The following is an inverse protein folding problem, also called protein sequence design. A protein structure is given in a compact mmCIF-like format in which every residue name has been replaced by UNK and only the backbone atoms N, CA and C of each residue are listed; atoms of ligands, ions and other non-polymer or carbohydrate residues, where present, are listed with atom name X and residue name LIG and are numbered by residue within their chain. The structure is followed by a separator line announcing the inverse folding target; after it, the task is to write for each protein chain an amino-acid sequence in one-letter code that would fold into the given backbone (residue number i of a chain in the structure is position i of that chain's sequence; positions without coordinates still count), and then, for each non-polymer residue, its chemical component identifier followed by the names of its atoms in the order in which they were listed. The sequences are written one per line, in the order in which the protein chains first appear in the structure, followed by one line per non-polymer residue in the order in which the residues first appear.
data_IF_627220371778
#
_entry.id   IF_627220371778
#
_cell.length_a   1.000
_cell.length_b   1.000
_cell.length_c   1.000
_cell.angle_alpha   90.00
_cell.angle_beta   90.00
_cell.angle_gamma   90.00
#
_symmetry.space_group_name_H-M   'P 1'
#
loop_
_entity.id
_entity.type
_entity.pdbx_description
1 polymer ?
#
# COMPACT_ATOMS: atom_id res chain seq x y z
N UNK A 1 -11.83 27.13 -20.26
CA UNK A 1 -10.04 26.13 -20.75
C UNK A 1 -9.07 26.76 -20.89
N UNK A 2 -8.74 27.87 -21.90
CA UNK A 2 -7.67 28.39 -21.99
C UNK A 2 -6.96 28.87 -20.57
N UNK A 3 -7.83 29.40 -19.92
CA UNK A 3 -7.49 30.50 -18.61
C UNK A 3 -6.80 29.14 -17.59
N UNK A 4 -6.80 28.11 -17.88
CA UNK A 4 -6.18 27.15 -17.14
C UNK A 4 -6.76 26.81 -15.95
N UNK A 5 -8.16 26.58 -16.16
CA UNK A 5 -9.13 25.81 -15.13
C UNK A 5 -8.49 24.36 -14.87
N UNK A 6 -8.74 24.23 -13.56
CA UNK A 6 -8.52 22.65 -13.20
C UNK A 6 -9.66 22.47 -12.93
N UNK A 7 -10.84 23.00 -12.99
CA UNK A 7 -12.10 22.35 -12.52
C UNK A 7 -12.37 21.78 -10.85
N UNK A 8 -11.66 22.59 -10.05
CA UNK A 8 -11.43 22.42 -8.79
C UNK A 8 -13.02 23.07 -7.67
N UNK A 9 -13.58 23.61 -8.79
CA UNK A 9 -14.45 24.34 -7.85
C UNK A 9 -14.34 25.14 -7.08
N UNK A 10 -13.55 25.55 -6.90
CA UNK A 10 -12.94 27.10 -5.77
C UNK A 10 -13.81 28.45 -6.00
N UNK A 11 -13.57 28.36 -7.28
CA UNK A 11 -14.12 29.71 -7.70
C UNK A 11 -15.67 29.93 -7.55
N UNK A 12 -16.28 29.22 -7.69
CA UNK A 12 -17.62 28.72 -7.35
C UNK A 12 -17.81 29.12 -5.90
N UNK A 13 -17.49 28.29 -4.76
CA UNK A 13 -17.46 28.30 -3.59
C UNK A 13 -17.09 29.92 -2.95
N UNK A 14 -16.22 30.60 -3.39
CA UNK A 14 -15.76 32.05 -2.98
C UNK A 14 -16.55 32.93 -3.93
N UNK A 15 -17.22 32.88 -4.38
CA UNK A 15 -18.07 33.90 -5.48
C UNK A 15 -19.19 34.40 -4.35
N UNK A 16 -18.97 35.76 -3.94
CA UNK A 16 -19.84 36.09 -3.18
C UNK A 16 -21.33 36.55 -3.84
N UNK A 17 -21.20 36.62 -5.19
CA UNK A 17 -22.76 36.71 -5.39
C UNK A 17 -23.40 35.54 -6.21
N UNK A 18 -22.61 34.38 -5.86
CA UNK A 18 -23.35 33.31 -6.49
C UNK A 18 -23.67 33.37 -7.78
N UNK A 19 -22.95 33.84 -8.82
CA UNK A 19 -22.93 34.34 -10.41
C UNK A 19 -22.20 33.16 -10.97
N UNK A 20 -21.16 32.41 -10.46
CA UNK A 20 -20.26 31.17 -10.28
C UNK A 20 -20.84 30.08 -9.98
N UNK A 21 -21.32 29.57 -11.29
CA UNK A 21 -22.30 28.19 -10.93
C UNK A 21 -21.61 26.62 -11.11
N UNK A 22 -21.73 25.90 -11.12
CA UNK A 22 -21.60 24.88 -11.25
C UNK A 22 -22.51 23.66 -11.79
N UNK A 23 -22.66 24.49 -13.73
CA UNK A 23 -23.67 23.97 -14.80
C UNK A 23 -23.53 22.65 -14.72
N UNK A 24 -23.01 21.69 -14.58
CA UNK A 24 -22.37 20.37 -14.93
C UNK A 24 -22.28 19.57 -13.87
N UNK A 25 -23.07 19.98 -12.74
CA UNK A 25 -22.47 19.40 -11.48
C UNK A 25 -21.12 18.78 -11.19
N UNK A 26 -20.11 19.36 -11.38
CA UNK A 26 -18.87 18.49 -11.32
C UNK A 26 -18.69 18.41 -9.95
N UNK A 27 -18.94 19.52 -8.57
CA UNK A 27 -19.36 19.58 -7.71
C UNK A 27 -20.45 18.50 -6.82
N UNK A 28 -19.66 17.45 -6.00
CA UNK A 28 -21.44 16.41 -5.82
C UNK A 28 -21.37 17.05 -4.24
N UNK A 29 -22.96 17.35 -3.95
CA UNK A 29 -23.77 17.84 -3.13
C UNK A 29 -23.53 17.41 -1.65
N UNK A 30 -23.33 15.47 -2.01
CA UNK A 30 -23.11 15.03 -0.74
C UNK A 30 -21.41 14.61 0.02
N UNK A 31 -20.80 15.62 -0.67
CA UNK A 31 -19.77 15.73 -0.43
C UNK A 31 -18.61 16.25 0.22
N UNK A 32 -17.64 17.16 1.21
CA UNK A 32 -16.99 18.10 1.46
C UNK A 32 -16.41 18.83 0.40
N UNK A 33 -16.34 19.69 0.44
CA UNK A 33 -15.30 20.85 -0.39
C UNK A 33 -14.05 20.54 -0.90
N UNK A 34 -13.14 19.89 0.31
CA UNK A 34 -11.79 19.30 0.34
C UNK A 34 -12.08 17.65 -0.45
N UNK A 35 -13.14 16.82 -0.51
CA UNK A 35 -13.54 15.82 -1.21
C UNK A 35 -13.85 16.07 -2.68
N UNK A 36 -14.47 17.59 -2.69
CA UNK A 36 -14.71 17.80 -4.45
C UNK A 36 -13.49 18.59 -5.22
N UNK A 37 -12.82 18.97 -4.34
CA UNK A 37 -11.22 20.11 -4.90
C UNK A 37 -10.65 18.56 -5.53
N UNK A 38 -9.96 17.99 -4.47
CA UNK A 38 -9.35 17.09 -5.06
C UNK A 38 -9.86 15.33 -5.02
N UNK A 39 -11.24 14.76 -5.51
CA UNK A 39 -11.61 13.60 -5.49
C UNK A 39 -10.94 11.83 -5.36
N UNK A 40 -9.29 12.50 -6.06
CA UNK A 40 -8.43 11.46 -6.29
C UNK A 40 -7.66 11.10 -5.25
N UNK A 41 -7.48 12.44 -4.64
CA UNK A 41 -6.54 11.74 -3.31
C UNK A 41 -7.63 11.29 -2.30
N UNK A 42 -8.75 12.16 -1.62
CA UNK A 42 -9.91 11.62 -0.75
C UNK A 42 -10.20 9.98 -1.21
N UNK A 43 -10.50 9.46 -2.34
CA UNK A 43 -10.83 8.28 -2.88
C UNK A 43 -9.00 7.73 -2.36
N UNK A 44 -8.49 7.83 -2.30
CA UNK A 44 -7.53 7.29 -2.01
C UNK A 44 -6.95 6.86 -0.41
N UNK A 45 -7.33 5.33 0.47
CA UNK A 45 -7.15 5.32 1.14
C UNK A 45 -6.43 5.65 1.97
N UNK A 46 -4.83 5.91 1.03
CA UNK A 46 -3.68 6.18 2.23
C UNK A 46 -3.69 7.83 1.83
N UNK A 47 -4.87 8.40 1.33
CA UNK A 47 -4.64 10.42 1.14
C UNK A 47 -3.49 10.58 0.82
N UNK A 48 -2.85 9.73 -0.74
CA UNK A 48 -1.46 10.38 -1.55
C UNK A 48 -1.72 12.09 -1.93
N UNK A 49 -0.76 12.82 -2.05
CA UNK A 49 -1.23 13.46 -2.56
C UNK A 49 -0.70 13.45 -4.20
N UNK A 50 -1.71 13.23 -4.70
CA UNK A 50 -1.63 12.61 -6.06
C UNK A 50 -1.69 14.05 -6.81
N UNK A 51 -1.92 15.17 -7.44
CA UNK A 51 -1.65 15.91 -8.20
C UNK A 51 -0.42 16.29 -7.66
N UNK A 52 0.43 16.23 -6.38
CA UNK A 52 1.69 17.07 -6.43
C UNK A 52 2.75 15.73 -7.03
N UNK A 53 2.94 14.81 -6.59
CA UNK A 53 3.55 13.46 -7.24
C UNK A 53 3.54 13.46 -9.03
N UNK A 54 2.12 13.93 -9.31
CA UNK A 54 2.29 13.46 -10.81
C UNK A 54 2.71 15.14 -11.50
N UNK A 55 2.50 16.12 -10.79
CA UNK A 55 3.22 17.75 -11.55
C UNK A 55 4.60 17.14 -11.72
N UNK A 56 5.48 16.53 -10.16
CA UNK A 56 6.82 16.49 -10.62
C UNK A 56 7.42 15.45 -11.85
N UNK A 57 6.48 13.72 -11.73
CA UNK A 57 6.96 13.43 -12.65
C UNK A 57 6.61 14.34 -14.09
N UNK A 58 5.94 15.20 -14.57
CA UNK A 58 5.76 16.06 -15.57
C UNK A 58 6.85 16.68 -15.55
N UNK A 59 7.93 17.07 -14.72
CA UNK A 59 8.50 17.70 -14.78
C UNK A 59 9.80 17.22 -14.61
N UNK A 60 9.68 15.89 -14.62
CA UNK A 60 11.63 14.62 -15.10
C UNK A 60 11.75 14.49 -13.19
N UNK A 61 11.42 14.99 -12.39
CA UNK A 61 11.77 15.13 -10.58
C UNK A 61 10.99 13.68 -9.94
N UNK A 62 11.68 12.45 -10.52
CA UNK A 62 11.32 11.25 -10.33
C UNK A 62 11.36 11.19 -8.37
N UNK A 63 12.41 11.68 -8.00
CA UNK A 63 12.72 11.16 -6.58
C UNK A 63 11.97 12.16 -6.32
N UNK A 64 11.42 13.77 -5.86
CA UNK A 64 10.82 14.56 -5.83
C UNK A 64 9.24 13.58 -5.84
N UNK A 65 8.96 13.20 -6.51
CA UNK A 65 7.53 12.02 -6.59
C UNK A 65 7.36 11.41 -6.04
N UNK A 66 8.57 10.46 -5.99
CA UNK A 66 8.73 9.27 -5.13
C UNK A 66 8.61 10.06 -3.86
N UNK A 67 9.63 10.73 -2.96
CA UNK A 67 9.36 11.60 -1.49
C UNK A 67 8.24 11.64 -1.74
N UNK A 68 7.57 12.88 -2.32
CA UNK A 68 5.82 12.79 -1.69
C UNK A 68 4.90 11.27 -1.38
N UNK A 69 5.08 10.48 -2.50
CA UNK A 69 4.33 8.83 -2.41
C UNK A 69 4.47 8.52 -0.82
N UNK A 70 5.87 8.58 -0.77
CA UNK A 70 6.25 7.84 0.88
C UNK A 70 6.06 8.31 1.99
N UNK A 71 5.38 9.81 1.53
CA UNK A 71 5.12 10.50 3.01
C UNK A 71 3.72 9.84 3.69
N UNK A 72 3.34 8.98 2.61
CA UNK A 72 1.82 8.42 2.59
C UNK A 72 2.45 6.76 2.82
N UNK A 73 3.06 6.28 2.12
CA UNK A 73 2.89 5.00 1.59
C UNK A 73 4.66 4.48 1.20
N UNK A 74 5.06 3.54 1.80
CA UNK A 74 6.63 2.73 1.75
C UNK A 74 6.73 2.03 0.86
N UNK A 75 5.49 1.63 0.10
CA UNK A 75 5.49 0.61 -1.10
C UNK A 75 4.89 1.26 -2.32
N UNK A 76 5.32 2.14 -2.99
CA UNK A 76 5.19 2.98 -3.93
C UNK A 76 4.77 2.10 -5.16
N UNK A 77 5.91 1.07 -5.32
CA UNK A 77 6.33 0.38 -6.82
C UNK A 77 5.26 -0.60 -6.49
N UNK A 78 5.37 -1.86 -5.37
CA UNK A 78 4.22 -2.97 -4.95
C UNK A 78 2.94 -2.26 -5.36
N UNK A 79 2.04 -0.92 -4.59
CA UNK A 79 0.97 -1.02 -4.68
C UNK A 79 0.66 -0.29 -6.55
N UNK A 80 1.86 0.46 -7.07
CA UNK A 80 2.02 0.39 -8.46
C UNK A 80 1.50 -0.66 -8.99
N UNK A 81 1.56 -1.86 -8.70
CA UNK A 81 1.01 -3.52 -9.56
C UNK A 81 0.05 -4.03 -9.04
N UNK A 82 -0.41 -3.67 -7.85
CA UNK A 82 -1.55 -4.34 -6.94
C UNK A 82 -2.60 -3.64 -6.91
N UNK A 83 -2.48 -1.87 -6.54
CA UNK A 83 -3.76 -1.13 -6.35
C UNK A 83 -4.67 -1.60 -7.18
N UNK A 84 -5.89 -1.56 -6.04
CA UNK A 84 -7.22 -1.38 -7.37
C UNK A 84 -7.22 0.20 -7.85
N UNK A 85 -6.96 0.83 -7.17
CA UNK A 85 -6.95 2.20 -8.09
C UNK A 85 -8.08 3.06 -7.90
N UNK A 86 -8.73 2.89 -6.88
CA UNK A 86 -10.35 3.61 -6.41
C UNK A 86 -10.04 5.42 -6.80
N UNK A 87 -8.89 5.85 -6.86
CA UNK A 87 -8.51 7.45 -7.48
C UNK A 87 -8.70 7.25 -8.82
N UNK A 88 -8.67 6.22 -9.57
CA UNK A 88 -9.17 6.32 -10.75
C UNK A 88 -10.39 6.59 -11.37
N UNK A 89 -11.20 5.69 -10.75
CA UNK A 89 -12.44 6.00 -10.73
C UNK A 89 -13.53 7.53 -10.36
N UNK A 90 -12.74 7.91 -9.48
CA UNK A 90 -13.18 9.65 -8.90
C UNK A 90 -12.11 10.73 -9.88
N UNK A 91 -11.84 9.94 -10.94
CA UNK A 91 -10.77 11.48 -11.88
C UNK A 91 -11.71 12.45 -12.48
N UNK A 92 -11.44 13.84 -12.03
CA UNK A 92 -12.23 14.53 -13.03
C UNK A 92 -12.44 14.91 -14.59
N UNK A 93 -11.12 14.28 -14.85
CA UNK A 93 -11.23 13.49 -16.21
C UNK A 93 -12.19 12.45 -16.77
N UNK A 94 -12.87 12.15 -16.64
CA UNK A 94 -13.20 11.22 -15.98
C UNK A 94 -14.78 11.71 -16.98
N UNK A 95 -15.03 13.23 -17.10
CA UNK A 95 -15.95 14.14 -17.30
C UNK A 95 -15.51 14.71 -18.70
N UNK A 96 -14.58 14.27 -19.17
CA UNK A 96 -13.64 14.92 -20.31
C UNK A 96 -13.60 13.88 -21.47
N UNK A 97 -12.72 13.01 -20.72
CA UNK A 97 -12.24 11.86 -21.83
C UNK A 97 -12.16 10.85 -21.00
N UNK A 98 -10.64 10.19 -20.23
CA UNK A 98 -10.22 9.31 -19.53
C UNK A 98 -9.73 9.82 -18.56
N UNK A 99 -9.59 8.72 -17.12
CA UNK A 99 -8.83 9.07 -16.05
C UNK A 99 -7.31 9.20 -16.31
N UNK A 100 -6.59 9.76 -15.37
CA UNK A 100 -5.10 10.00 -15.61
C UNK A 100 -4.97 8.28 -14.72
N UNK A 101 -4.24 7.66 -15.96
CA UNK A 101 -3.33 6.38 -14.70
C UNK A 101 -2.57 6.60 -14.18
N UNK A 102 -3.36 6.77 -13.18
CA UNK A 102 -2.67 7.52 -11.47
C UNK A 102 -1.35 5.90 -10.60
N UNK A 103 -2.29 4.50 -11.47
CA UNK A 103 -1.74 3.65 -10.38
C UNK A 103 0.00 3.62 -11.10
N UNK A 104 -0.04 3.47 -12.77
CA UNK A 104 0.80 3.56 -13.51
C UNK A 104 2.13 4.35 -13.44
N UNK A 105 1.62 5.65 -13.23
CA UNK A 105 2.36 6.84 -12.81
C UNK A 105 3.12 6.64 -11.48
N UNK A 106 2.21 6.70 -10.05
CA UNK A 106 3.18 6.01 -9.37
C UNK A 106 4.27 5.25 -9.03
N UNK A 107 4.04 3.60 -9.89
CA UNK A 107 5.27 2.42 -10.61
C UNK A 107 5.97 3.53 -11.12
N UNK A 108 6.10 4.18 -12.18
CA UNK A 108 7.07 5.15 -12.87
C UNK A 108 7.43 5.88 -11.99
N UNK A 109 7.24 6.53 -11.21
CA UNK A 109 7.95 6.90 -10.00
C UNK A 109 8.53 6.64 -9.49
N UNK A 110 8.39 5.57 -8.66
CA UNK A 110 9.09 4.89 -7.82
C UNK A 110 10.49 3.43 -8.92
N UNK A 111 10.28 3.52 -10.44
CA UNK A 111 11.23 2.45 -11.15
C UNK A 111 11.99 3.40 -11.55
N UNK A 112 11.97 4.82 -11.57
CA UNK A 112 12.85 5.70 -12.08
C UNK A 112 13.61 6.31 -10.93
N UNK A 113 13.61 6.42 -9.67
CA UNK A 113 13.77 7.04 -8.63
C UNK A 113 15.35 6.99 -8.34
N UNK A 114 15.96 7.32 -8.53
CA UNK A 114 17.54 7.40 -8.19
C UNK A 114 18.09 7.01 -6.69
N UNK A 115 17.12 7.30 -5.55
CA UNK A 115 17.46 7.08 -4.10
C UNK A 115 17.30 8.15 -3.04
N UNK A 116 18.07 9.68 -3.84
CA UNK A 116 18.26 11.10 -3.95
C UNK A 116 17.01 11.42 -2.69
N UNK A 117 15.63 11.10 -2.85
CA UNK A 117 14.78 11.40 -2.08
C UNK A 117 14.89 11.03 -0.47
N UNK A 118 16.16 10.17 0.27
CA UNK A 118 16.42 9.37 1.10
C UNK A 118 16.74 10.89 1.74
N UNK A 119 17.44 11.42 1.55
CA UNK A 119 17.90 12.86 2.12
C UNK A 119 17.07 13.61 2.14
N UNK A 120 15.77 13.55 1.60
CA UNK A 120 15.00 14.81 2.17
C UNK A 120 13.96 14.12 3.28
N UNK A 121 14.03 12.78 3.46
CA UNK A 121 13.09 12.03 4.54
C UNK A 121 13.85 12.65 5.95
N UNK A 122 13.28 13.53 6.36
CA UNK A 122 13.96 13.83 8.03
C UNK A 122 13.45 12.84 8.71
N UNK A 123 14.69 11.91 9.47
CA UNK A 123 14.50 11.40 10.84
C UNK A 123 14.61 12.09 12.02
N UNK A 124 13.33 12.21 12.84
CA UNK A 124 13.12 12.63 14.26
C UNK A 124 14.61 12.19 15.35
N UNK A 125 14.80 13.27 16.19
CA UNK A 125 15.98 12.78 17.03
C UNK A 125 15.78 11.38 17.60
N UNK A 126 16.56 10.29 18.52
CA UNK A 126 16.51 9.04 19.07
C UNK A 126 15.53 9.71 20.23
N UNK A 127 14.12 8.50 20.16
CA UNK A 127 13.11 9.17 21.36
C UNK A 127 13.98 7.88 22.56
N UNK A 128 14.45 7.31 22.80
CA UNK A 128 14.95 6.16 23.85
C UNK A 128 14.07 4.89 23.78
N UNK A 129 12.81 5.18 23.12
CA UNK A 129 11.30 4.03 22.85
C UNK A 129 11.73 2.61 22.09
N UNK A 130 11.43 1.91 22.67
CA UNK A 130 11.64 0.14 21.90
C UNK A 130 10.06 0.20 21.13
N UNK A 131 10.16 -0.10 20.45
CA UNK A 131 8.45 -0.55 19.71
C UNK A 131 8.93 -2.37 19.12
N UNK A 132 8.39 -3.19 19.42
CA UNK A 132 8.22 -4.72 18.81
C UNK A 132 6.78 -4.95 17.17
N UNK A 133 7.26 -5.13 16.26
CA UNK A 133 5.72 -5.39 15.19
C UNK A 133 6.43 -6.55 15.28
N UNK A 134 4.88 -7.46 15.44
CA UNK A 134 5.08 -8.85 15.06
C UNK A 134 4.21 -8.56 13.89
N UNK A 135 5.33 -9.76 12.58
CA UNK A 135 4.58 -9.77 11.53
C UNK A 135 5.39 -8.61 10.30
N UNK A 136 6.01 -9.29 9.58
CA UNK A 136 6.46 -8.48 8.68
C UNK A 136 5.81 -8.23 6.90
N UNK A 137 4.99 -8.33 6.99
CA UNK A 137 3.90 -7.95 6.08
C UNK A 137 3.32 -6.51 5.78
N UNK A 138 2.70 -5.85 5.10
CA UNK A 138 2.64 -4.54 4.71
C UNK A 138 2.42 -3.68 5.53
N UNK A 139 1.37 -4.25 6.80
CA UNK A 139 0.99 -3.16 7.52
C UNK A 139 2.03 -3.29 8.86
N UNK A 140 3.08 -4.34 9.05
CA UNK A 140 4.04 -4.19 9.82
C UNK A 140 5.06 -3.61 9.53
N UNK A 141 5.24 -3.72 8.14
CA UNK A 141 6.90 -2.85 7.84
C UNK A 141 6.42 -1.47 7.47
N UNK A 142 4.92 -0.93 7.27
CA UNK A 142 4.35 0.68 7.27
C UNK A 142 4.75 0.68 8.40
N UNK A 143 4.24 0.27 9.40
CA UNK A 143 3.98 0.83 10.69
C UNK A 143 5.64 1.41 11.20
N UNK A 144 6.13 -0.08 10.71
CA UNK A 144 8.06 0.19 11.68
C UNK A 144 8.38 0.99 10.71
N UNK A 145 8.28 1.46 9.57
CA UNK A 145 9.09 2.75 8.91
C UNK A 145 8.60 3.63 9.20
N UNK A 146 7.24 3.96 9.83
CA UNK A 146 6.70 5.45 9.91
C UNK A 146 7.66 5.60 11.92
N UNK A 147 7.85 4.49 12.59
CA UNK A 147 7.93 4.42 13.72
C UNK A 147 9.48 4.93 13.56
N UNK A 148 9.87 4.29 13.55
CA UNK A 148 12.00 4.40 12.91
C UNK A 148 11.89 5.94 12.52
N UNK A 149 11.00 6.75 11.91
CA UNK A 149 11.00 7.97 11.24
C UNK A 149 10.70 8.95 12.50
N UNK A 150 10.25 8.44 12.68
CA UNK A 150 9.63 9.17 14.71
C UNK A 150 10.86 9.19 15.63
N UNK A 151 12.07 8.03 15.49
CA UNK A 151 13.23 8.11 16.30
C UNK A 151 13.17 7.29 17.25
N UNK A 152 12.03 6.01 17.15
CA UNK A 152 11.72 4.81 17.89
C UNK A 152 12.93 4.09 16.94
N UNK A 153 13.73 3.01 18.14
CA UNK A 153 14.36 1.52 18.10
C UNK A 153 13.06 1.04 17.22
N UNK A 154 13.24 0.07 16.62
CA UNK A 154 11.99 -0.56 15.73
C UNK A 154 13.00 -2.57 15.57
N UNK A 155 11.82 -2.88 16.01
CA UNK A 155 12.35 -4.72 16.01
C UNK A 155 10.81 -5.29 15.49
N UNK A 156 11.22 -5.49 13.94
CA UNK A 156 10.27 -6.75 13.25
C UNK A 156 10.84 -8.28 13.34
N UNK A 157 9.18 -8.96 14.15
CA UNK A 157 8.85 -10.60 13.75
C UNK A 157 8.43 -10.77 12.98
N UNK A 158 8.96 -11.26 12.30
CA UNK A 158 8.73 -12.90 11.11
C UNK A 158 8.70 -13.93 11.50
N UNK A 159 7.67 -14.84 11.15
CA UNK A 159 7.68 -16.37 11.34
C UNK A 159 8.12 -17.29 10.28
N UNK A 160 8.24 -16.15 9.20
CA UNK A 160 8.24 -16.60 7.39
C UNK A 160 10.23 -16.30 7.64
N UNK A 161 10.60 -17.16 6.56
CA UNK A 161 11.69 -17.36 6.32
C UNK A 161 11.89 -15.67 5.59
N UNK A 162 11.14 -15.17 5.21
CA UNK A 162 11.26 -13.95 4.19
C UNK A 162 10.13 -12.83 4.51
N UNK A 163 10.47 -11.82 4.59
CA UNK A 163 9.49 -10.56 4.83
C UNK A 163 8.93 -10.06 3.79
N UNK A 164 7.46 -9.49 3.85
CA UNK A 164 6.51 -9.35 2.64
C UNK A 164 4.56 -9.60 2.80
N UNK A 165 4.78 -10.42 3.83
CA UNK A 165 3.58 -11.22 4.25
C UNK A 165 2.31 -11.88 2.68
N UNK A 166 1.43 -11.47 2.88
CA UNK A 166 0.58 -11.78 1.58
C UNK A 166 0.78 -11.44 0.46
N UNK A 167 1.54 -9.93 0.19
CA UNK A 167 2.06 -9.66 -0.81
C UNK A 167 3.32 -10.77 -1.61
N UNK A 168 4.11 -11.51 -0.93
CA UNK A 168 4.76 -12.59 -0.88
C UNK A 168 4.54 -14.06 -1.20
N UNK A 169 3.16 -14.21 -0.22
CA UNK A 169 3.12 -15.32 -0.19
C UNK A 169 1.89 -15.62 -0.51
N UNK A 170 0.84 -15.15 -1.01
CA UNK A 170 -0.47 -14.65 -1.60
C UNK A 170 -0.55 -14.26 -2.98
N UNK A 171 -0.09 -13.18 -3.20
CA UNK A 171 0.31 -12.33 -4.53
C UNK A 171 1.25 -13.52 -5.10
N UNK A 172 0.25 -13.82 -7.00
CA UNK A 172 1.40 -14.60 -7.85
C UNK A 172 2.51 -13.86 -8.17
N UNK A 173 3.59 -14.35 -8.20
CA UNK A 173 4.89 -14.02 -8.81
C UNK A 173 5.07 -12.77 -10.33
N UNK A 174 4.02 -13.41 -11.19
CA UNK A 174 3.62 -12.69 -12.33
C UNK A 174 2.50 -11.82 -12.10
N UNK A 175 2.63 -11.06 -11.22
CA UNK A 175 1.55 -10.05 -10.86
C UNK A 175 2.37 -8.74 -9.58
N UNK A 176 3.13 -9.86 -8.85
CA UNK A 176 4.24 -9.06 -8.13
C UNK A 176 5.30 -9.81 -8.09
N UNK A 177 6.44 -9.32 -8.68
CA UNK A 177 7.53 -10.09 -8.77
C UNK A 177 8.03 -10.10 -7.31
N UNK A 178 9.17 -10.95 -6.97
CA UNK A 178 10.22 -10.86 -5.85
C UNK A 178 10.65 -9.73 -5.60
N UNK A 179 11.69 -9.62 -6.86
CA UNK A 179 12.41 -8.08 -6.84
C UNK A 179 12.08 -6.71 -6.56
N UNK A 180 10.95 -6.61 -6.69
CA UNK A 180 10.50 -5.12 -6.86
C UNK A 180 9.51 -5.20 -4.71
N UNK A 181 9.22 -6.00 -4.58
CA UNK A 181 9.22 -6.26 -2.91
C UNK A 181 10.27 -6.38 -2.20
N UNK A 182 11.48 -7.27 -2.62
CA UNK A 182 12.45 -7.19 -1.87
C UNK A 182 13.40 -5.66 -2.26
N UNK A 183 13.18 -5.32 -3.02
CA UNK A 183 13.55 -3.81 -3.18
C UNK A 183 13.45 -2.49 -2.00
N UNK A 184 11.67 -2.71 -2.16
CA UNK A 184 11.09 -1.65 -1.43
C UNK A 184 11.38 -1.94 0.19
N UNK A 185 11.46 -3.51 0.64
CA UNK A 185 11.14 -4.10 1.54
C UNK A 185 13.15 -3.35 2.27
N UNK A 186 13.97 -3.63 1.68
CA UNK A 186 15.20 -3.49 1.90
C UNK A 186 15.10 -1.58 1.85
N UNK A 187 14.63 -0.82 1.09
CA UNK A 187 14.46 0.38 1.52
C UNK A 187 13.74 0.71 2.72
N UNK A 188 13.09 -0.19 2.88
CA UNK A 188 12.16 0.04 4.66
C UNK A 188 13.17 0.00 5.66
N UNK A 189 14.16 -1.20 5.25
CA UNK A 189 14.60 -1.71 6.75
C UNK A 189 16.30 -0.35 6.65
N UNK A 190 16.71 -0.26 5.50
CA UNK A 190 17.49 1.33 5.86
C UNK A 190 17.08 2.46 6.52
N UNK A 191 16.10 2.55 7.28
CA UNK A 191 15.05 3.30 7.95
C UNK A 191 16.00 2.82 9.26
N UNK A 192 16.36 1.73 9.79
CA UNK A 192 17.22 1.30 10.53
C UNK A 192 16.48 0.47 11.87
N UNK A 193 15.85 -0.45 11.14
CA UNK A 193 14.75 -1.21 11.77
C UNK A 193 15.32 -2.87 11.39
N UNK A 194 15.44 -3.04 13.07
CA UNK A 194 16.15 -4.72 13.16
C UNK A 194 14.83 -5.08 12.55
N UNK A 195 14.95 -6.67 11.68
CA UNK A 195 14.10 -7.55 10.72
C UNK A 195 14.95 -8.88 11.46
N UNK A 196 13.68 -9.51 12.55
CA UNK A 196 14.04 -10.77 12.59
C UNK A 196 13.00 -11.85 11.96
N UNK A 197 13.58 -12.19 11.00
CA UNK A 197 12.84 -13.67 10.28
C UNK A 197 13.03 -15.10 10.91
N UNK A 198 11.90 -16.13 10.85
CA UNK A 198 11.94 -17.63 11.20
C UNK A 198 11.79 -17.24 13.05
N UNK A 199 10.93 -15.75 13.40
CA UNK A 199 10.79 -16.02 14.69
C UNK A 199 9.85 -15.54 15.31
N UNK A 200 8.71 -16.21 15.89
CA UNK A 200 7.34 -15.92 16.42
C UNK A 200 7.19 -15.73 17.83
N UNK A 201 6.99 -14.60 18.40
CA UNK A 201 7.41 -14.38 19.36
C UNK A 201 5.88 -14.84 19.88
N UNK A 202 5.43 -15.72 21.13
CA UNK A 202 4.57 -16.56 21.79
C UNK A 202 3.48 -15.61 22.17
N UNK A 203 3.22 -14.24 22.51
CA UNK A 203 2.77 -13.31 22.94
C UNK A 203 3.06 -11.65 23.13
N UNK A 204 2.53 -10.55 22.92
CA UNK A 204 2.67 -9.22 23.18
C UNK A 204 3.56 -9.14 24.22
N UNK A 205 2.79 -9.76 25.42
CA UNK A 205 3.55 -9.70 27.21
C UNK A 205 5.05 -10.10 27.23
N UNK A 206 5.05 -11.12 26.48
CA UNK A 206 6.91 -11.75 26.05
C UNK A 206 7.47 -10.65 25.72
N UNK A 207 7.14 -9.74 24.83
CA UNK A 207 7.67 -8.60 23.80
C UNK A 207 7.90 -7.71 25.16
N UNK A 208 6.95 -7.27 25.39
CA UNK A 208 6.95 -6.39 27.13
C UNK A 208 8.05 -6.71 28.14
N UNK A 209 7.82 -7.68 28.36
CA UNK A 209 8.86 -8.50 29.17
C UNK A 209 10.10 -8.50 29.31
N UNK A 210 10.47 -8.15 27.93
CA UNK A 210 11.92 -8.19 27.34
C UNK A 210 12.44 -6.82 27.09
N UNK A 211 11.57 -5.97 27.45
CA UNK A 211 11.99 -4.24 27.95
C UNK A 211 11.57 -3.54 26.46
N UNK A 212 10.84 -4.06 25.71
CA UNK A 212 9.92 -3.06 24.57
C UNK A 212 8.79 -2.31 25.09
N UNK A 213 8.62 -1.03 24.82
CA UNK A 213 7.73 -0.08 25.67
C UNK A 213 6.55 -0.66 24.52
N UNK A 214 5.90 -1.25 23.97
CA UNK A 214 5.25 -0.93 23.08
C UNK A 214 4.97 -2.30 21.84
N UNK A 215 4.04 -2.78 21.48
CA UNK A 215 3.84 -3.75 20.57
C UNK A 215 2.77 -3.50 19.62
N UNK A 216 2.82 -3.87 18.45
CA UNK A 216 2.47 -3.93 17.54
C UNK A 216 1.69 -4.95 16.85
N UNK A 217 0.36 -5.55 17.02
CA UNK A 217 0.22 -6.76 16.23
C UNK A 217 -0.11 -6.99 15.21
N UNK A 218 0.88 -7.00 14.10
CA UNK A 218 0.21 -6.95 12.67
C UNK A 218 0.67 -8.31 11.67
N UNK A 219 -0.20 -9.67 12.14
CA UNK A 219 0.07 -10.69 11.84
C UNK A 219 -0.64 -11.19 10.50
N UNK A 220 -1.00 -10.43 10.08
CA UNK A 220 -2.19 -10.83 9.39
C UNK A 220 -3.16 -11.78 9.25
N UNK A 221 -3.96 -11.81 7.87
CA UNK A 221 -4.50 -13.12 7.65
C UNK A 221 -3.98 -14.53 6.54
N UNK A 222 -3.34 -15.12 7.22
CA UNK A 222 -2.96 -16.07 6.28
C UNK A 222 -3.50 -17.80 6.58
N UNK A 223 -4.22 -17.72 7.40
CA UNK A 223 -5.16 -19.06 7.44
C UNK A 223 -6.27 -18.44 6.94
N UNK A 224 -7.01 -19.14 5.91
CA UNK A 224 -8.08 -19.18 4.76
C UNK A 224 -9.19 -20.05 5.79
N UNK A 225 -10.30 -19.43 5.33
CA UNK A 225 -11.48 -20.63 6.14
C UNK A 225 -12.04 -21.15 4.70
N UNK A 226 -12.54 -22.48 5.04
CA UNK A 226 -13.35 -23.15 4.37
C UNK A 226 -14.27 -23.34 4.62
N UNK A 227 -15.29 -23.55 2.94
CA UNK A 227 -16.80 -23.38 2.86
C UNK A 227 -17.39 -24.71 3.33
N UNK A 228 -18.45 -24.03 4.34
CA UNK A 228 -19.14 -25.42 4.75
C UNK A 228 -20.51 -25.76 4.49
N UNK A 229 -19.27 -26.42 3.13
CA UNK A 229 -20.28 -27.41 2.36
C UNK A 229 -19.63 -28.66 2.10
N UNK A 230 -20.43 -29.68 1.70
CA UNK A 230 -19.89 -30.91 2.03
C UNK A 230 -18.79 -31.18 0.81
N UNK A 231 -17.91 -32.31 1.33
CA UNK A 231 -16.63 -32.81 0.65
C UNK A 231 -15.83 -31.59 0.57
N UNK A 232 -15.91 -30.49 1.54
CA UNK A 232 -14.64 -29.25 1.59
C UNK A 232 -12.99 -29.83 2.33
N UNK A 233 -13.60 -30.96 3.33
CA UNK A 233 -12.86 -31.69 3.75
C UNK A 233 -12.02 -33.06 3.70
N UNK A 234 -12.66 -32.85 2.30
CA UNK A 234 -11.71 -34.03 1.18
C UNK A 234 -10.01 -33.57 1.48
N UNK A 235 -9.52 -34.54 1.21
CA UNK A 235 -7.32 -34.42 0.77
C UNK A 235 -7.31 -33.60 -0.53
N UNK A 236 -7.98 -33.03 -1.41
CA UNK A 236 -7.83 -32.79 -2.28
C UNK A 236 -8.34 -31.23 -2.71
N UNK A 237 -9.08 -31.00 -1.77
CA UNK A 237 -9.45 -29.81 -1.66
C UNK A 237 -8.59 -28.83 -0.69
N UNK A 238 -7.88 -27.61 -1.86
CA UNK A 238 -6.84 -26.90 -1.18
C UNK A 238 -8.03 -25.37 -0.42
N UNK A 239 -7.95 -25.17 0.10
CA UNK A 239 -8.47 -22.99 1.06
C UNK A 239 -7.08 -22.68 -0.12
N UNK A 240 -8.06 -21.07 -0.80
CA UNK A 240 -6.98 -20.42 -1.55
C UNK A 240 -5.89 -19.98 -0.97
N UNK A 241 -5.43 -20.21 0.37
CA UNK A 241 -4.34 -19.01 1.12
C UNK A 241 -3.01 -19.93 1.00
N UNK A 242 -3.42 -21.57 1.11
CA UNK A 242 -2.76 -22.33 1.55
C UNK A 242 -2.21 -22.85 0.01
N UNK A 243 -3.49 -22.83 -0.84
CA UNK A 243 -2.82 -22.98 -2.37
C UNK A 243 -1.60 -22.47 -2.49
N UNK A 244 -2.40 -20.74 -2.85
CA UNK A 244 -1.35 -19.90 -3.34
C UNK A 244 0.25 -19.69 -2.50
N UNK A 245 0.50 -19.97 -1.51
CA UNK A 245 1.48 -19.98 -0.10
C UNK A 245 2.31 -21.14 -0.69
N UNK A 246 1.83 -21.98 -1.33
CA UNK A 246 2.24 -23.26 -1.93
C UNK A 246 3.31 -23.07 -3.33
N UNK A 247 2.37 -22.62 -3.64
CA UNK A 247 2.77 -22.36 -5.32
C UNK A 247 3.73 -21.18 -5.30
N UNK A 248 3.36 -20.27 -4.53
CA UNK A 248 4.75 -19.14 -3.89
C UNK A 248 5.84 -19.71 -3.59
N UNK A 249 5.82 -20.61 -3.14
CA UNK A 249 7.28 -21.46 -2.06
C UNK A 249 7.98 -22.41 -3.32
N UNK A 250 7.33 -22.71 -4.57
CA UNK A 250 7.31 -23.74 -5.13
C UNK A 250 7.29 -24.81 -5.23
N UNK A 251 6.64 -25.73 -4.01
CA UNK A 251 6.11 -26.34 -3.84
C UNK A 251 5.55 -27.22 -4.65
N UNK A 252 5.10 -28.67 -4.96
CA UNK A 252 4.59 -29.05 -6.17
C UNK A 252 3.24 -29.16 -5.24
N UNK A 253 2.23 -29.45 -6.09
CA UNK A 253 0.84 -29.73 -5.78
C UNK A 253 0.18 -30.44 -6.73
N UNK A 254 -0.54 -32.17 -5.82
CA UNK A 254 -0.60 -32.92 -6.80
C UNK A 254 -2.10 -32.33 -7.24
N UNK A 255 -1.88 -31.63 -8.69
CA UNK A 255 -2.72 -31.41 -9.76
C UNK A 255 -3.10 -32.28 -10.45
N UNK A 256 -4.15 -33.02 -10.51
CA UNK A 256 -4.25 -33.93 -11.80
C UNK A 256 -5.48 -34.18 -12.54
N UNK A 257 -5.75 -34.37 -13.66
CA UNK A 257 -7.27 -34.80 -14.42
C UNK A 257 -7.75 -33.04 -14.16
N UNK A 258 -9.21 -33.28 -13.84
CA UNK A 258 -10.06 -31.73 -13.92
C UNK A 258 -9.78 -30.68 -12.67
N UNK A 259 -9.88 -29.77 -12.44
CA UNK A 259 -9.69 -28.63 -11.67
C UNK A 259 -10.74 -27.72 -11.27
N UNK A 260 -11.42 -28.06 -10.35
CA UNK A 260 -12.99 -27.16 -9.89
C UNK A 260 -12.16 -25.98 -8.88
N UNK A 261 -12.35 -24.52 -9.52
CA UNK A 261 -12.65 -23.38 -8.70
C UNK A 261 -13.81 -23.12 -8.40
N UNK A 262 -14.06 -22.42 -6.96
CA UNK A 262 -15.26 -22.08 -6.42
C UNK A 262 -14.78 -20.80 -6.18
N UNK A 263 -16.06 -19.91 -7.10
CA UNK A 263 -15.75 -18.32 -6.71
C UNK A 263 -14.02 -17.52 -7.67
N UNK A 264 -14.67 -16.45 -8.23
CA UNK A 264 -13.96 -15.72 -9.47
C UNK A 264 -13.16 -14.18 -8.93
N UNK A 265 -13.30 -14.19 -7.42
CA UNK A 265 -13.34 -13.25 -7.20
C UNK A 265 -11.27 -12.74 -7.56
N UNK A 266 -10.43 -12.03 -6.89
CA UNK A 266 -9.54 -10.88 -6.99
C UNK A 266 -7.91 -12.26 -6.29
N UNK A 267 -8.77 -13.48 -5.67
CA UNK A 267 -7.82 -14.53 -5.10
C UNK A 267 -7.57 -15.65 -5.77
#
# INVERSE_FOLDING_TARGET
KEAGCRFCGACIEVCPTGSIMDQVKIMKENRSMAENIVPCQSACPAHIDIPRYIRYIREGEFDKAAAVIREKVPFPETLGSICNHACEGECKRNELDAPLSVCRLKRAAAANESGAWKERVRREPATGKKAAVMGAGPAGLTAAYYLAKKGHEVTVFEKNPKAGGQCRYGIPAYRLPDRLLDREIHTILEAGIELRTNTQPQSPDQLLKQGYDTVLVAVGTHKGTRLPIEGSGLPQVYVNTDFLKQARLGTPLPLSGRVMVLGGGNV
#
